data_IF_725436749471
#
_entry.id   IF_725436749471
#
_cell.length_a   1.000
_cell.length_b   1.000
_cell.length_c   1.000
_cell.angle_alpha   90.00
_cell.angle_beta   90.00
_cell.angle_gamma   90.00
#
_symmetry.space_group_name_H-M   'P 1'
#
loop_
_entity.id
_entity.type
_entity.pdbx_description
1 polymer ?
#
# COMPACT_ATOMS: atom_id res chain seq x y z
N UNK A 1 -23.10 -0.63 -26.65
CA UNK A 1 -24.07 0.30 -26.05
C UNK A 1 -23.07 0.63 -24.74
N UNK A 2 -23.07 1.84 -24.16
CA UNK A 2 -22.12 1.14 -22.45
C UNK A 2 -23.17 1.41 -21.52
N UNK A 3 -23.01 0.14 -20.46
CA UNK A 3 -23.57 -0.14 -19.71
C UNK A 3 -22.92 0.43 -17.89
N UNK A 4 -23.77 1.22 -17.33
CA UNK A 4 -22.98 2.58 -16.02
C UNK A 4 -23.64 1.35 -15.13
N UNK A 5 -22.93 0.26 -14.54
CA UNK A 5 -23.02 -0.38 -13.13
C UNK A 5 -22.33 1.17 -12.37
N UNK A 6 -22.84 1.38 -11.53
CA UNK A 6 -21.97 1.92 -9.94
C UNK A 6 -22.29 1.33 -9.39
N UNK A 7 -20.53 0.29 -9.02
CA UNK A 7 -20.40 -0.24 -7.93
C UNK A 7 -19.97 0.63 -6.41
N UNK A 8 -20.11 -0.01 -5.57
CA UNK A 8 -20.04 0.57 -4.61
C UNK A 8 -18.66 0.59 -4.47
N UNK A 9 -18.66 2.39 -3.86
CA UNK A 9 -16.59 3.18 -3.62
C UNK A 9 -16.74 3.43 -2.42
N UNK A 10 -15.21 3.39 -1.73
CA UNK A 10 -14.99 4.06 -0.78
C UNK A 10 -13.72 4.29 -0.52
N UNK A 11 -13.53 5.44 -0.17
CA UNK A 11 -12.16 6.14 -0.18
C UNK A 11 -12.09 6.57 1.46
N UNK A 12 -10.84 5.85 2.14
CA UNK A 12 -9.80 6.00 3.45
C UNK A 12 -9.03 7.09 3.58
N UNK A 13 -8.47 8.26 4.01
CA UNK A 13 -7.58 9.19 4.07
C UNK A 13 -7.04 8.69 5.37
N UNK A 14 -5.89 9.10 5.84
CA UNK A 14 -5.23 8.74 7.00
C UNK A 14 -3.95 9.20 6.51
N UNK A 15 -3.53 10.50 8.03
CA UNK A 15 -1.73 10.45 8.21
C UNK A 15 -1.40 9.79 9.21
N UNK A 16 0.33 9.78 8.63
CA UNK A 16 0.65 9.07 9.12
C UNK A 16 2.06 9.57 10.03
N UNK A 17 3.25 9.62 10.68
CA UNK A 17 4.48 9.89 10.77
C UNK A 17 5.92 9.15 10.62
N UNK A 18 6.55 9.05 9.79
CA UNK A 18 7.57 8.25 9.75
C UNK A 18 9.00 9.10 10.22
N UNK A 19 9.63 8.65 11.34
CA UNK A 19 10.90 9.23 12.29
C UNK A 19 11.85 9.57 11.38
N UNK A 20 12.45 9.94 9.90
CA UNK A 20 13.18 9.53 9.05
C UNK A 20 12.78 10.72 7.75
N UNK A 21 13.65 11.06 7.08
CA UNK A 21 13.57 11.67 6.07
C UNK A 21 12.79 11.11 4.53
N UNK A 22 11.75 11.61 4.12
CA UNK A 22 11.67 10.82 2.57
C UNK A 22 12.00 10.00 1.77
N UNK A 23 13.71 10.38 1.89
CA UNK A 23 14.41 9.92 0.92
C UNK A 23 15.37 8.22 1.38
N UNK A 24 15.06 8.13 3.13
CA UNK A 24 15.10 6.96 3.68
C UNK A 24 14.26 6.29 3.46
N UNK A 25 12.86 7.04 3.71
CA UNK A 25 11.60 6.20 3.78
C UNK A 25 10.93 5.52 2.32
N UNK A 26 11.31 6.44 1.31
CA UNK A 26 10.58 6.21 0.19
C UNK A 26 11.07 4.87 -0.40
N UNK A 27 12.54 4.35 -1.06
CA UNK A 27 12.73 3.39 -1.07
C UNK A 27 12.25 2.13 -0.43
N UNK A 28 11.63 2.10 1.30
CA UNK A 28 10.99 1.03 1.37
C UNK A 28 9.54 0.55 1.20
N UNK A 29 9.22 1.51 0.57
CA UNK A 29 7.45 0.85 -0.25
C UNK A 29 7.74 0.51 -1.20
N UNK A 30 8.55 -0.85 -1.01
CA UNK A 30 8.83 -1.62 -2.83
C UNK A 30 8.74 -2.87 -1.84
N UNK A 31 7.99 -3.95 -2.68
CA UNK A 31 7.15 -5.50 -2.20
C UNK A 31 9.09 -5.88 -1.95
N UNK A 32 10.17 -5.80 -2.54
CA UNK A 32 11.42 -6.55 -2.12
C UNK A 32 12.14 -6.37 -1.15
N UNK A 33 11.39 -4.96 -0.99
CA UNK A 33 12.68 -4.55 0.32
C UNK A 33 11.95 -4.55 1.61
N UNK A 34 10.43 -4.24 1.58
CA UNK A 34 9.32 -4.75 2.73
C UNK A 34 9.31 -6.06 3.55
N UNK A 35 10.20 -7.13 3.10
CA UNK A 35 11.18 -8.49 3.41
C UNK A 35 12.15 -7.79 4.71
N UNK A 36 12.51 -6.81 4.44
CA UNK A 36 13.78 -6.19 5.09
C UNK A 36 12.76 -5.69 6.51
N UNK A 37 11.58 -5.31 6.85
CA UNK A 37 10.85 -4.51 7.65
C UNK A 37 9.75 -4.57 8.26
N UNK A 38 8.96 -5.57 7.67
CA UNK A 38 7.42 -6.19 7.91
C UNK A 38 7.57 -7.39 7.78
N UNK A 39 7.30 -7.74 9.42
CA UNK A 39 7.35 -8.81 10.08
C UNK A 39 7.04 -10.33 8.65
N UNK A 40 5.97 -10.20 8.55
CA UNK A 40 4.44 -10.77 8.21
C UNK A 40 4.62 -10.96 6.40
N UNK A 41 5.38 -9.81 5.64
CA UNK A 41 5.57 -9.44 4.62
C UNK A 41 5.55 -11.01 3.35
N UNK A 42 4.78 -11.62 2.59
CA UNK A 42 5.03 -12.32 1.62
C UNK A 42 4.64 -12.06 0.26
N UNK A 43 5.54 -11.81 -0.89
CA UNK A 43 4.73 -11.67 -2.33
C UNK A 43 5.52 -12.32 -3.36
N UNK A 44 4.50 -12.29 -4.38
CA UNK A 44 5.56 -12.78 -5.55
C UNK A 44 5.82 -11.83 -6.75
N UNK A 45 7.22 -11.52 -7.04
CA UNK A 45 7.48 -10.32 -8.59
C UNK A 45 7.67 -11.30 -9.13
N UNK A 46 5.89 -10.55 -10.00
CA UNK A 46 6.02 -10.94 -11.34
C UNK A 46 6.97 -10.30 -12.93
N UNK A 47 6.70 -9.10 -12.30
CA UNK A 47 7.67 -8.01 -13.41
C UNK A 47 8.19 -7.36 -12.89
N UNK A 48 9.91 -6.74 -13.19
CA UNK A 48 10.14 -5.59 -12.85
C UNK A 48 11.47 -5.61 -13.38
N UNK A 49 12.03 -4.24 -14.04
CA UNK A 49 13.21 -4.49 -14.86
C UNK A 49 14.63 -4.17 -13.99
N UNK A 50 14.19 -3.17 -12.79
CA UNK A 50 15.33 -3.19 -11.79
C UNK A 50 15.09 -3.96 -10.73
N UNK A 51 14.54 -5.48 -10.83
CA UNK A 51 14.54 -6.06 -9.38
C UNK A 51 13.94 -5.59 -8.00
N UNK A 52 13.27 -4.29 -8.59
CA UNK A 52 12.66 -3.79 -7.03
C UNK A 52 11.56 -2.47 -7.80
N UNK A 53 10.78 -1.81 -6.89
CA UNK A 53 9.61 -1.03 -7.71
C UNK A 53 10.31 -0.12 -8.53
N UNK A 54 9.00 0.14 -9.08
CA UNK A 54 9.48 1.17 -10.67
C UNK A 54 8.07 1.09 -10.95
N UNK A 55 7.72 2.34 -11.91
CA UNK A 55 6.35 2.64 -12.65
C UNK A 55 6.70 0.83 -13.58
N UNK A 56 5.28 0.38 -13.31
CA UNK A 56 4.76 -0.61 -14.57
C UNK A 56 5.41 -1.76 -13.88
N UNK A 57 5.45 -1.96 -12.25
CA UNK A 57 6.27 -3.42 -11.76
C UNK A 57 4.88 -3.93 -11.52
N UNK A 58 4.91 -5.13 -11.42
CA UNK A 58 3.78 -6.21 -11.08
C UNK A 58 4.27 -7.11 -10.16
N UNK A 59 3.43 -7.54 -8.92
CA UNK A 59 3.46 -8.47 -8.05
C UNK A 59 2.37 -8.63 -7.58
N UNK A 60 2.10 -9.69 -7.10
CA UNK A 60 1.05 -10.95 -6.18
C UNK A 60 1.42 -10.78 -4.53
N UNK A 61 -0.01 -10.82 -3.82
CA UNK A 61 0.30 -10.93 -2.57
C UNK A 61 -1.28 -11.66 -1.82
N UNK A 62 -0.89 -12.63 -1.32
CA UNK A 62 -1.90 -13.33 -0.33
C UNK A 62 -2.32 -12.73 1.07
N UNK A 63 -2.91 -12.08 1.53
CA UNK A 63 -3.01 -11.72 3.13
C UNK A 63 -4.22 -12.93 3.63
N UNK A 64 -4.56 -13.88 3.16
CA UNK A 64 -5.67 -14.91 3.84
C UNK A 64 -7.34 -14.51 3.22
N UNK A 65 -7.27 -13.23 2.32
CA UNK A 65 -8.34 -13.23 1.79
C UNK A 65 -8.05 -13.24 0.20
N UNK A 66 -7.34 -13.86 -0.32
CA UNK A 66 -6.96 -14.16 -1.58
C UNK A 66 -6.66 -13.57 -2.35
N UNK A 67 -6.10 -13.89 -3.25
CA UNK A 67 -5.32 -13.30 -4.23
C UNK A 67 -5.10 -12.02 -4.96
N UNK A 68 -4.73 -10.76 -4.42
CA UNK A 68 -3.87 -9.25 -5.08
C UNK A 68 -2.94 -9.28 -6.19
N UNK A 69 -3.83 -9.06 -7.07
CA UNK A 69 -2.34 -8.14 -8.41
C UNK A 69 -2.34 -6.62 -8.19
N UNK A 70 -0.61 -6.52 -7.96
CA UNK A 70 -0.81 -5.23 -8.00
C UNK A 70 0.30 -4.62 -8.90
N UNK A 71 -0.09 -3.74 -9.42
CA UNK A 71 0.94 -2.59 -10.32
C UNK A 71 0.99 -1.00 -10.08
N UNK A 72 2.59 -1.06 -9.90
CA UNK A 72 3.10 0.42 -9.65
C UNK A 72 2.60 1.10 -10.18
N UNK A 73 1.72 2.10 -10.54
CA UNK A 73 0.95 3.17 -11.42
C UNK A 73 1.54 4.55 -11.28
N UNK A 74 2.25 4.81 -10.52
CA UNK A 74 3.16 5.92 -9.89
C UNK A 74 4.29 6.04 -9.05
N UNK A 75 5.27 6.31 -9.94
CA UNK A 75 6.72 6.24 -9.09
C UNK A 75 7.46 7.57 -9.51
N UNK A 76 7.39 8.04 -8.36
CA UNK A 76 7.77 9.79 -7.98
C UNK A 76 8.55 9.72 -6.64
N UNK A 77 10.07 9.54 -6.60
CA UNK A 77 10.80 9.42 -5.84
C UNK A 77 11.45 10.85 -4.88
N UNK A 78 11.37 11.23 -4.40
CA UNK A 78 10.51 10.84 -2.72
C UNK A 78 9.08 10.87 -2.24
N UNK A 79 8.88 11.54 -3.29
CA UNK A 79 6.92 12.24 -2.99
C UNK A 79 6.05 11.68 -3.19
N UNK A 80 6.17 10.68 -4.07
CA UNK A 80 4.79 9.82 -4.52
C UNK A 80 4.73 8.16 -5.00
N UNK A 81 4.09 7.69 -4.46
CA UNK A 81 4.18 5.90 -5.04
C UNK A 81 2.65 5.36 -5.01
N UNK A 82 2.16 5.07 -6.48
CA UNK A 82 0.92 5.12 -6.06
C UNK A 82 0.52 3.50 -6.66
N UNK A 83 0.28 2.18 -6.29
CA UNK A 83 -0.32 1.01 -6.42
C UNK A 83 -1.71 1.01 -6.74
N UNK A 84 -2.10 0.05 -8.03
CA UNK A 84 -3.45 -0.59 -8.31
C UNK A 84 -3.53 -1.82 -7.95
N UNK A 85 -4.58 -2.39 -7.33
CA UNK A 85 -5.07 -3.65 -6.02
C UNK A 85 -5.55 -4.37 -6.90
N UNK A 86 -5.80 -5.74 -7.83
CA UNK A 86 -6.94 -6.15 -8.17
C UNK A 86 -7.11 -7.42 -7.64
N UNK A 87 -8.32 -7.32 -6.74
CA UNK A 87 -8.52 -8.30 -5.74
C UNK A 87 -9.37 -9.81 -6.65
N UNK A 88 -8.55 -10.71 -6.43
CA UNK A 88 -10.23 -12.20 -6.69
C UNK A 88 -11.20 -12.43 -5.99
N UNK A 89 -11.03 -10.96 -5.11
CA UNK A 89 -12.80 -11.19 -4.05
C UNK A 89 -13.28 -10.04 -5.14
N UNK A 90 -13.13 -9.48 -6.06
CA UNK A 90 -14.21 -8.76 -7.06
C UNK A 90 -14.16 -7.30 -6.38
N UNK A 91 -13.33 -6.66 -6.22
CA UNK A 91 -12.82 -4.63 -6.02
C UNK A 91 -11.54 -4.93 -6.34
N UNK A 92 -11.38 -3.55 -7.09
CA UNK A 92 -10.31 -2.78 -7.03
C UNK A 92 -9.60 -1.66 -5.93
N UNK A 93 -8.33 -1.29 -5.79
CA UNK A 93 -7.91 -1.16 -4.91
C UNK A 93 -6.90 -0.09 -5.20
N UNK A 94 -7.06 1.29 -5.27
CA UNK A 94 -6.52 2.34 -5.41
C UNK A 94 -4.96 2.64 -4.48
N UNK A 95 -4.01 2.17 -3.98
CA UNK A 95 -3.45 3.30 -2.43
C UNK A 95 -2.31 4.06 -3.46
N UNK A 96 -2.86 5.01 -2.95
CA UNK A 96 -1.60 6.48 -3.26
C UNK A 96 -0.99 6.64 -1.67
N UNK A 97 0.42 6.62 -1.67
CA UNK A 97 1.66 7.39 -0.98
C UNK A 97 1.74 8.18 -1.35
N UNK A 98 1.89 9.46 -0.25
CA UNK A 98 2.38 10.92 -0.30
C UNK A 98 3.44 10.73 0.69
N UNK A 99 4.71 11.66 0.66
CA UNK A 99 5.83 11.80 1.12
C UNK A 99 5.61 13.40 1.10
N UNK A 100 5.98 14.12 2.55
CA UNK A 100 6.26 15.05 2.39
C UNK A 100 7.05 15.38 3.89
N UNK A 101 8.22 16.14 3.54
CA UNK A 101 9.56 16.40 4.78
C UNK A 101 8.96 16.88 5.95
N UNK A 102 8.88 17.06 7.23
CA UNK A 102 8.52 17.52 7.95
C UNK A 102 9.50 17.90 9.10
N UNK A 103 9.55 18.63 10.22
CA UNK A 103 10.75 18.49 11.38
C UNK A 103 10.68 17.36 12.10
N UNK A 104 9.39 16.52 12.27
CA UNK A 104 9.57 15.12 12.57
C UNK A 104 10.11 13.99 12.17
N UNK A 105 9.96 13.97 10.71
CA UNK A 105 11.01 13.03 9.54
C UNK A 105 9.93 13.55 8.53
N UNK A 106 8.73 12.20 7.83
CA UNK A 106 8.27 12.71 6.72
C UNK A 106 6.61 12.24 7.65
N UNK A 107 5.76 13.20 6.76
CA UNK A 107 4.04 13.06 6.87
C UNK A 107 4.33 12.42 6.21
N UNK A 108 3.34 10.94 5.92
CA UNK A 108 2.80 9.89 5.37
C UNK A 108 1.49 9.85 4.87
N UNK A 109 0.58 10.53 3.38
CA UNK A 109 -0.81 10.55 3.50
C UNK A 109 -1.12 9.31 3.01
N UNK A 110 -1.63 8.36 3.79
CA UNK A 110 -2.29 6.98 2.79
C UNK A 110 -3.61 7.32 2.26
N UNK A 111 -3.85 7.45 1.21
CA UNK A 111 -5.72 7.27 0.53
C UNK A 111 -6.03 5.85 0.31
N UNK A 112 -6.56 5.39 0.27
CA UNK A 112 -7.06 3.72 -0.15
C UNK A 112 -8.41 4.31 -0.75
N UNK A 113 -8.78 3.93 -1.99
CA UNK A 113 -9.89 4.31 -2.51
C UNK A 113 -10.43 2.61 -3.09
N UNK A 114 -11.53 2.24 -2.80
CA UNK A 114 -11.86 0.87 -3.04
C UNK A 114 -13.08 0.84 -3.56
N UNK A 115 -13.54 0.18 -4.94
CA UNK A 115 -14.40 0.20 -5.80
C UNK A 115 -14.77 -1.78 -6.16
N UNK A 116 -15.96 -1.75 -5.94
CA UNK A 116 -16.35 -2.58 -6.17
C UNK A 116 -16.66 -3.11 -7.22
N UNK A 117 -16.55 -4.25 -8.21
CA UNK A 117 -16.68 -4.72 -9.57
C UNK A 117 -17.32 -6.22 -9.82
N UNK A 118 -17.78 -6.85 -8.63
CA UNK A 118 -18.39 -7.58 -8.44
C UNK A 118 -19.74 -7.60 -7.37
N UNK A 119 -20.87 -8.37 -7.10
CA UNK A 119 -21.72 -8.79 -6.50
C UNK A 119 -21.41 -8.66 -4.79
N UNK A 120 -19.84 -9.71 -4.73
CA UNK A 120 -19.31 -10.23 -3.83
C UNK A 120 -18.28 -9.47 -3.06
N UNK A 121 -17.75 -8.65 -3.75
CA UNK A 121 -17.10 -7.35 -4.08
C UNK A 121 -17.67 -6.29 -3.09
N UNK A 122 -19.08 -5.87 -3.30
CA UNK A 122 -19.21 -5.14 -2.70
C UNK A 122 -19.67 -5.49 -1.45
N UNK A 123 -20.38 -6.71 -1.23
CA UNK A 123 -20.16 -7.25 0.47
C UNK A 123 -18.59 -6.82 0.81
N UNK A 124 -18.14 -7.38 0.60
CA UNK A 124 -16.21 -7.24 0.68
C UNK A 124 -15.71 -5.62 1.10
N UNK A 125 -16.01 -4.90 -0.05
CA UNK A 125 -15.71 -3.54 0.27
C UNK A 125 -16.93 -3.01 1.64
N UNK A 126 -18.51 -3.00 1.50
CA UNK A 126 -18.93 -2.55 2.53
C UNK A 126 -18.70 -2.58 3.89
N UNK A 127 -18.20 -4.17 4.16
CA UNK A 127 -17.59 -4.61 5.10
C UNK A 127 -16.11 -4.07 5.81
N UNK A 128 -15.38 -3.18 4.72
CA UNK A 128 -14.05 -2.92 5.40
C UNK A 128 -14.29 -1.65 6.47
N UNK A 129 -13.49 -1.70 7.38
CA UNK A 129 -13.33 -0.62 8.54
C UNK A 129 -11.66 0.46 8.05
N UNK A 130 -12.57 1.80 8.46
CA UNK A 130 -11.58 2.48 8.01
C UNK A 130 -10.66 2.64 9.53
N UNK A 131 -10.92 2.17 10.42
CA UNK A 131 -10.16 2.20 12.15
C UNK A 131 -9.28 1.31 11.68
N UNK A 132 -8.95 -0.34 11.18
CA UNK A 132 -8.63 -1.55 10.68
C UNK A 132 -7.28 -0.49 9.86
N UNK A 133 -8.01 0.02 8.61
CA UNK A 133 -7.12 0.13 7.50
C UNK A 133 -6.25 0.76 8.28
N UNK A 134 -6.68 2.22 9.19
CA UNK A 134 -5.83 3.27 9.63
C UNK A 134 -4.42 2.64 10.73
N UNK A 135 -4.74 1.48 11.73
CA UNK A 135 -4.30 1.00 12.43
C UNK A 135 -3.21 0.09 11.75
N UNK A 136 -3.42 -0.18 10.51
CA UNK A 136 -2.39 -0.97 9.58
C UNK A 136 -0.98 -0.51 9.45
N UNK A 137 -1.35 1.20 9.04
CA UNK A 137 -0.58 2.23 8.60
C UNK A 137 0.09 2.37 9.71
N UNK A 138 -0.63 3.22 10.75
CA UNK A 138 0.02 3.65 12.02
C UNK A 138 0.90 1.97 12.98
N UNK A 139 0.83 1.04 12.41
CA UNK A 139 2.02 0.02 12.77
C UNK A 139 2.94 0.05 11.48
N UNK A 140 2.60 0.01 10.48
CA UNK A 140 3.56 -0.27 9.37
C UNK A 140 4.43 1.61 9.31
N UNK A 141 3.89 2.51 9.95
CA UNK A 141 4.71 3.37 10.09
C UNK A 141 5.98 3.33 11.11
N UNK A 142 5.61 2.75 12.33
CA UNK A 142 6.06 2.17 13.34
C UNK A 142 7.24 1.72 12.89
N UNK A 143 7.25 0.62 12.35
CA UNK A 143 7.84 -0.41 11.64
C UNK A 143 9.11 -0.06 11.00
N UNK A 144 8.65 1.16 9.93
CA UNK A 144 9.24 1.52 9.16
C UNK A 144 10.34 2.34 10.07
N UNK A 145 9.90 3.46 10.84
CA UNK A 145 10.49 4.31 11.95
C UNK A 145 11.67 3.10 12.40
N UNK A 146 11.28 2.24 13.12
CA UNK A 146 12.36 1.24 13.84
C UNK A 146 13.13 1.12 12.61
N UNK A 147 13.13 0.11 12.10
CA UNK A 147 13.70 -0.44 10.89
C UNK A 147 14.89 1.10 10.34
N UNK A 148 14.44 1.92 10.18
CA UNK A 148 15.40 3.23 9.84
C UNK A 148 16.07 3.71 10.75
N UNK A 149 15.78 3.40 12.13
CA UNK A 149 16.68 3.96 13.20
C UNK A 149 17.54 2.67 13.81
N UNK A 150 17.72 1.72 13.39
CA UNK A 150 18.11 0.41 13.99
C UNK A 150 18.72 -0.60 12.77
N UNK A 151 18.34 -0.35 11.64
CA UNK A 151 18.41 -1.35 10.02
C UNK A 151 18.28 -2.68 11.13
N UNK A 152 16.94 -3.17 11.87
CA UNK A 152 16.88 -4.54 12.23
C UNK A 152 15.34 -4.17 12.24
N UNK A 153 14.54 -5.44 11.74
CA UNK A 153 12.80 -5.20 11.82
C UNK A 153 12.36 -5.77 13.28
N UNK A 154 11.53 -4.62 13.23
CA UNK A 154 11.23 -4.15 14.78
C UNK A 154 9.81 -5.49 15.22
N UNK A 155 9.84 -5.49 16.31
CA UNK A 155 8.77 -6.62 17.26
C UNK A 155 7.43 -6.27 15.97
N UNK A 156 6.60 -7.56 15.45
CA UNK A 156 5.21 -7.43 15.29
C UNK A 156 4.08 -7.18 16.50
#
# INVERSE_FOLDING_TARGET
MTTTAAGLRRTFTHDHVVTAPPDALFPLLCPVLEYAWIPTWECTLVHSVSGVAEHGCVFTTDFGDGEETWVCTTYRPPTAIEYTRVATGGWVTMLALALAPTEAGTALTVAQTFTAVTPQGECAVAAMDETVERDVWTDLSRLASVYLATGAMGPA
#
